data_IF_919257557735
#
_entry.id   IF_919257557735
#
_cell.length_a   1.000
_cell.length_b   1.000
_cell.length_c   1.000
_cell.angle_alpha   90.00
_cell.angle_beta   90.00
_cell.angle_gamma   90.00
#
_symmetry.space_group_name_H-M   'P 1'
#
loop_
_entity.id
_entity.type
_entity.pdbx_description
1 polymer ?
#
# COMPACT_ATOMS: atom_id res chain seq x y z
N UNK A 1 23.29 11.94 20.62
CA UNK A 1 22.13 10.83 20.08
C UNK A 1 20.80 11.26 20.00
N UNK A 2 20.17 11.10 19.10
CA UNK A 2 18.27 11.49 19.00
C UNK A 2 17.47 10.79 19.83
N UNK A 3 16.45 11.24 20.46
CA UNK A 3 15.39 11.02 20.76
C UNK A 3 14.01 11.51 20.29
N UNK A 4 13.04 10.52 19.89
CA UNK A 4 11.70 10.86 19.86
C UNK A 4 10.80 9.97 20.46
N UNK A 5 9.67 10.79 20.82
CA UNK A 5 8.44 10.32 21.25
C UNK A 5 7.12 10.33 20.38
N UNK A 6 6.74 9.47 19.64
CA UNK A 6 5.16 9.65 18.83
C UNK A 6 4.10 9.30 19.73
N UNK A 7 2.93 10.06 19.43
CA UNK A 7 1.54 9.58 19.83
C UNK A 7 0.28 10.06 18.93
N UNK A 8 -0.07 9.55 18.56
CA UNK A 8 -1.62 9.17 17.73
C UNK A 8 -2.20 9.86 18.77
N UNK A 9 -3.67 10.92 18.10
CA UNK A 9 -4.58 11.65 18.94
C UNK A 9 -5.23 12.72 18.48
N UNK A 10 -5.98 13.69 18.90
CA UNK A 10 -6.91 14.60 18.51
C UNK A 10 -5.68 16.10 19.26
N UNK A 11 -5.12 17.19 18.12
CA UNK A 11 -4.41 17.91 18.36
C UNK A 11 -5.44 18.91 17.92
N UNK A 12 -5.26 19.93 18.57
CA UNK A 12 -6.21 21.34 18.69
C UNK A 12 -4.60 22.47 17.33
N UNK A 13 -5.13 22.70 16.61
CA UNK A 13 -4.74 23.69 15.89
C UNK A 13 -5.06 25.09 15.63
N UNK A 14 -4.36 25.83 16.47
CA UNK A 14 -4.59 27.69 16.50
C UNK A 14 -3.85 28.49 15.58
N UNK A 15 -4.53 28.87 14.69
CA UNK A 15 -3.50 30.16 13.69
C UNK A 15 -3.05 30.92 14.77
N UNK A 16 -1.72 31.56 14.40
CA UNK A 16 -0.97 32.70 15.22
C UNK A 16 -1.61 33.78 14.31
N UNK A 17 -2.44 34.75 14.94
CA UNK A 17 -2.72 36.21 14.22
C UNK A 17 -1.78 36.85 13.48
N UNK A 18 -0.22 37.08 13.98
CA UNK A 18 0.94 37.72 13.90
C UNK A 18 1.47 36.90 12.51
N UNK A 19 2.03 35.98 12.76
CA UNK A 19 3.00 35.38 11.90
C UNK A 19 2.52 34.16 10.95
N UNK A 20 1.53 34.12 10.96
CA UNK A 20 0.08 32.96 9.92
C UNK A 20 1.35 31.67 10.23
N UNK A 21 1.55 31.25 11.34
CA UNK A 21 2.48 29.82 11.52
C UNK A 21 0.81 29.74 12.47
N UNK A 22 1.14 27.88 12.51
CA UNK A 22 -0.12 27.29 13.14
C UNK A 22 0.77 26.71 14.53
N UNK A 23 0.14 26.82 15.69
CA UNK A 23 0.45 26.34 17.04
C UNK A 23 -0.72 25.19 17.20
N UNK A 24 0.10 23.80 17.60
CA UNK A 24 -0.36 22.92 17.91
C UNK A 24 -0.60 22.73 19.47
N UNK A 25 -1.69 22.46 19.81
CA UNK A 25 -1.79 22.21 21.28
C UNK A 25 -2.38 20.80 21.72
N UNK A 26 -2.50 20.15 22.84
CA UNK A 26 -3.50 19.10 23.32
C UNK A 26 -2.40 18.40 23.91
N UNK A 27 -3.33 17.02 24.37
CA UNK A 27 -2.57 15.87 25.51
C UNK A 27 -2.23 15.27 24.60
N UNK A 28 -2.21 15.04 23.46
CA UNK A 28 -1.16 14.30 22.54
C UNK A 28 0.27 15.06 21.99
N UNK A 29 0.03 15.80 22.09
CA UNK A 29 1.61 16.87 22.12
C UNK A 29 2.13 17.04 22.93
N UNK A 30 1.20 16.89 24.37
CA UNK A 30 1.91 17.01 25.81
C UNK A 30 2.60 15.02 25.98
N UNK A 31 1.79 14.31 25.73
CA UNK A 31 2.44 12.45 25.75
C UNK A 31 3.36 12.59 24.42
N UNK A 32 3.78 12.77 23.18
CA UNK A 32 4.92 12.85 22.37
C UNK A 32 5.61 13.87 22.88
N UNK A 33 5.56 14.11 24.03
CA UNK A 33 6.83 15.47 24.98
C UNK A 33 7.51 14.44 25.84
N UNK A 34 6.87 13.75 26.39
CA UNK A 34 6.86 12.87 27.55
C UNK A 34 7.43 11.47 27.13
N UNK A 35 7.04 10.96 26.06
CA UNK A 35 7.55 9.60 25.27
C UNK A 35 8.78 10.11 24.67
N UNK A 36 9.34 11.12 24.72
CA UNK A 36 10.93 11.84 23.70
C UNK A 36 11.52 11.95 25.11
N UNK A 37 11.00 12.57 26.48
CA UNK A 37 11.92 12.68 27.49
C UNK A 37 12.31 11.18 27.95
N UNK A 38 11.51 10.26 27.76
CA UNK A 38 11.32 8.61 28.37
C UNK A 38 12.04 8.06 27.49
N UNK A 39 12.37 8.44 26.51
CA UNK A 39 12.68 7.48 25.13
C UNK A 39 14.57 7.50 25.67
N UNK A 40 15.14 6.24 25.71
CA UNK A 40 16.27 6.02 25.24
C UNK A 40 17.11 6.62 24.28
N UNK A 41 18.59 7.05 24.60
CA UNK A 41 19.49 7.61 23.53
C UNK A 41 19.32 6.97 22.58
N UNK A 42 18.58 7.34 21.22
CA UNK A 42 18.90 6.87 19.80
C UNK A 42 17.93 6.03 19.77
N UNK A 43 16.85 6.03 20.11
CA UNK A 43 15.77 5.55 20.76
C UNK A 43 14.32 6.08 19.93
N UNK A 44 13.83 5.48 19.35
CA UNK A 44 12.04 6.15 18.95
C UNK A 44 11.04 5.65 20.17
N UNK A 45 10.22 5.99 21.14
CA UNK A 45 9.38 5.25 21.64
C UNK A 45 8.02 6.05 20.88
N UNK A 46 6.94 4.84 21.35
CA UNK A 46 5.39 5.07 20.63
C UNK A 46 4.41 4.88 21.41
N UNK A 47 3.26 5.72 21.77
CA UNK A 47 1.91 5.08 22.11
C UNK A 47 1.39 4.04 21.68
N UNK A 48 0.95 2.94 22.68
CA UNK A 48 -0.34 1.94 21.77
C UNK A 48 -1.20 2.37 20.79
N UNK A 49 -1.62 3.51 20.52
CA UNK A 49 -2.15 4.12 19.77
C UNK A 49 -1.50 3.87 18.30
N UNK A 50 0.26 4.75 18.22
CA UNK A 50 0.83 5.04 17.39
C UNK A 50 1.23 3.52 17.11
N UNK A 51 1.51 2.74 17.65
CA UNK A 51 1.79 1.49 17.59
C UNK A 51 0.58 0.39 16.44
N UNK A 52 -0.73 0.23 17.05
CA UNK A 52 -1.52 -0.35 16.56
C UNK A 52 -1.69 -0.11 14.99
N UNK A 53 -1.29 1.30 14.90
CA UNK A 53 -1.65 1.97 13.31
C UNK A 53 -0.23 1.39 12.26
N UNK A 54 1.17 1.03 13.10
CA UNK A 54 2.35 0.84 12.15
C UNK A 54 2.89 0.18 12.53
N UNK A 55 2.03 -0.88 13.24
CA UNK A 55 2.74 -2.01 13.58
C UNK A 55 2.93 -3.16 12.03
N UNK A 56 1.82 -2.74 11.14
CA UNK A 56 2.60 -3.39 10.15
C UNK A 56 3.56 -3.29 9.22
N UNK A 57 4.23 -1.90 9.67
CA UNK A 57 5.44 -1.18 8.96
C UNK A 57 6.92 -1.67 9.56
N UNK A 58 6.48 -1.46 10.87
CA UNK A 58 7.81 -1.65 11.78
C UNK A 58 7.91 -2.57 12.57
N UNK A 59 9.20 -3.02 12.89
CA UNK A 59 9.03 -3.82 14.11
C UNK A 59 9.42 -3.09 15.68
N UNK A 60 8.86 -3.95 16.50
CA UNK A 60 8.41 -3.01 17.81
C UNK A 60 8.89 -4.14 18.74
N UNK A 61 9.45 -3.71 19.93
CA UNK A 61 9.68 -4.47 21.03
C UNK A 61 8.62 -3.50 22.49
N UNK A 62 8.24 -4.30 23.43
CA UNK A 62 7.44 -3.90 24.62
C UNK A 62 9.02 -2.69 25.11
N UNK A 63 8.13 -1.41 25.16
CA UNK A 63 8.97 -0.50 26.08
C UNK A 63 8.97 -0.97 27.53
N UNK A 64 9.21 0.57 28.42
CA UNK A 64 9.13 0.10 29.48
C UNK A 64 7.70 1.16 30.23
N UNK A 65 6.65 0.79 30.48
CA UNK A 65 5.39 1.49 31.15
C UNK A 65 5.55 2.60 31.90
N UNK A 66 5.01 3.51 31.26
CA UNK A 66 5.09 5.14 31.52
C UNK A 66 4.37 5.84 32.23
N UNK A 67 4.40 6.02 33.27
CA UNK A 67 3.73 6.35 34.71
C UNK A 67 3.40 7.80 34.17
N UNK A 68 2.14 8.39 34.12
CA UNK A 68 1.58 9.91 33.84
C UNK A 68 0.69 10.19 35.18
N UNK A 69 1.63 11.69 35.23
CA UNK A 69 0.55 12.28 36.23
C UNK A 69 -1.30 12.66 36.08
N UNK A 70 -1.70 12.32 37.00
CA UNK A 70 -3.26 12.16 36.70
C UNK A 70 -4.09 10.97 36.22
N UNK A 71 -3.08 10.27 35.87
CA UNK A 71 -3.34 8.53 35.41
C UNK A 71 -3.42 7.65 36.19
N UNK A 72 -4.21 6.59 36.47
CA UNK A 72 -4.13 5.98 37.74
C UNK A 72 -3.24 4.49 37.24
N UNK A 73 -3.43 4.69 35.94
CA UNK A 73 -2.97 3.42 34.83
C UNK A 73 -1.64 3.76 34.18
N UNK A 74 -0.55 2.70 34.34
CA UNK A 74 0.95 3.24 33.55
C UNK A 74 0.45 3.31 31.93
N UNK A 75 0.71 3.91 31.17
CA UNK A 75 0.20 3.64 29.78
C UNK A 75 1.66 2.73 28.98
N UNK A 76 1.37 2.06 28.66
CA UNK A 76 2.11 1.06 27.49
C UNK A 76 2.73 1.73 26.31
N UNK A 77 3.91 1.68 26.57
CA UNK A 77 5.07 1.85 25.19
C UNK A 77 5.73 1.02 24.68
N UNK A 78 6.33 1.22 23.32
CA UNK A 78 6.44 0.45 22.50
C UNK A 78 7.69 0.81 21.80
N UNK A 79 8.86 0.42 22.01
CA UNK A 79 10.46 0.95 21.22
C UNK A 79 10.32 0.37 20.02
N UNK A 80 10.62 1.61 18.66
CA UNK A 80 10.89 1.09 17.59
C UNK A 80 11.95 0.86 17.01
N UNK A 81 12.15 -0.94 16.32
CA UNK A 81 13.39 -1.58 16.06
C UNK A 81 14.14 -1.72 14.85
N UNK A 82 12.88 -1.50 14.09
CA UNK A 82 13.97 -1.30 12.82
C UNK A 82 12.17 -1.76 12.10
N UNK A 83 12.67 -0.62 10.49
CA UNK A 83 11.19 -0.83 9.33
C UNK A 83 11.26 -2.33 9.22
N UNK A 84 10.16 -2.98 8.97
CA UNK A 84 9.96 -4.74 8.07
C UNK A 84 10.56 -4.48 6.59
N UNK A 85 10.83 -5.10 6.51
CA UNK A 85 10.67 -5.49 4.93
C UNK A 85 9.78 -5.35 4.05
N UNK A 86 9.69 -4.75 2.85
CA UNK A 86 8.71 -4.46 2.20
C UNK A 86 7.58 -5.84 2.25
N UNK A 87 8.08 -6.68 1.79
CA UNK A 87 7.28 -8.37 2.02
C UNK A 87 6.55 -8.37 3.32
N UNK A 88 6.77 -7.87 4.13
CA UNK A 88 5.95 -8.09 5.99
C UNK A 88 5.62 -6.74 6.09
N UNK A 89 5.02 -5.75 4.86
CA UNK A 89 4.35 -4.52 5.77
C UNK A 89 2.47 -5.25 5.19
N UNK A 90 2.42 -5.92 6.78
CA UNK A 90 0.86 -6.13 6.21
C UNK A 90 0.04 -5.25 6.72
N UNK A 91 -1.14 -4.71 6.36
CA UNK A 91 -1.82 -3.78 6.56
C UNK A 91 -2.82 -4.36 7.50
N UNK A 92 -2.83 -3.80 8.70
CA UNK A 92 -3.64 -4.31 9.64
C UNK A 92 -4.94 -4.10 9.28
N UNK A 93 -6.07 -4.96 9.45
CA UNK A 93 -7.31 -5.07 8.32
C UNK A 93 -8.62 -5.36 9.55
N UNK A 94 -9.31 -4.81 9.53
CA UNK A 94 -10.57 -4.98 10.45
C UNK A 94 -10.90 -3.77 11.14
N UNK A 95 -11.81 -4.05 12.02
CA UNK A 95 -12.18 -2.52 12.85
C UNK A 95 -12.13 -3.25 14.38
N UNK A 96 -11.34 -2.97 15.49
CA UNK A 96 -10.75 -3.28 16.53
C UNK A 96 -10.26 -4.33 16.48
N UNK A 97 -9.26 -4.62 15.70
CA UNK A 97 -9.12 -6.29 16.03
C UNK A 97 -9.96 -7.92 15.40
N UNK A 98 -11.11 -7.11 14.69
CA UNK A 98 -11.90 -7.92 14.22
C UNK A 98 -11.36 -8.40 12.55
N UNK A 99 -10.61 -9.21 12.42
CA UNK A 99 -10.94 -9.62 11.29
C UNK A 99 -11.96 -9.51 9.96
N UNK A 100 -11.79 -9.55 9.53
CA UNK A 100 -12.88 -9.51 8.34
C UNK A 100 -12.90 -10.15 7.01
N UNK A 101 -13.91 -10.85 6.14
CA UNK A 101 -13.80 -10.99 5.31
C UNK A 101 -14.10 -10.42 4.20
N UNK A 102 -13.74 -10.33 3.17
CA UNK A 102 -13.69 -10.15 1.85
C UNK A 102 -15.35 -10.55 1.35
N UNK A 103 -16.27 -8.89 1.27
CA UNK A 103 -17.49 -9.34 0.83
C UNK A 103 -17.50 -8.33 -0.68
N UNK A 104 -18.19 -9.38 -1.88
CA UNK A 104 -18.85 -9.14 -2.92
C UNK A 104 -17.88 -8.62 -4.22
N UNK A 105 -16.87 -9.32 -3.55
CA UNK A 105 -15.29 -9.11 -4.86
C UNK A 105 -15.08 -10.37 -5.46
N UNK A 106 -15.86 -11.43 -5.19
CA UNK A 106 -15.58 -12.74 -5.18
C UNK A 106 -15.37 -13.25 -6.35
N UNK A 107 -16.15 -12.46 -8.12
CA UNK A 107 -15.94 -12.73 -9.19
C UNK A 107 -14.44 -12.10 -10.08
N UNK A 108 -14.12 -10.63 -9.22
CA UNK A 108 -12.77 -9.89 -9.84
C UNK A 108 -11.77 -10.68 -8.91
N UNK A 109 -11.59 -11.22 -7.73
CA UNK A 109 -10.98 -12.09 -7.32
C UNK A 109 -10.94 -13.46 -8.25
N UNK A 110 -11.68 -14.11 -8.67
CA UNK A 110 -11.39 -15.25 -9.41
C UNK A 110 -10.59 -14.91 -11.08
N UNK A 111 -11.30 -13.66 -11.44
CA UNK A 111 -10.24 -13.16 -12.70
C UNK A 111 -9.35 -13.56 -12.20
N UNK A 112 -8.43 -12.49 -11.52
CA UNK A 112 -7.22 -12.21 -10.91
C UNK A 112 -6.17 -14.12 -10.80
N UNK A 113 -7.62 -14.87 -10.19
CA UNK A 113 -6.92 -16.25 -9.99
C UNK A 113 -6.71 -17.12 -11.38
N UNK A 114 -7.53 -16.81 -12.32
CA UNK A 114 -7.55 -17.18 -13.31
C UNK A 114 -6.48 -16.44 -14.53
N UNK A 115 -6.36 -15.39 -14.41
CA UNK A 115 -5.43 -14.71 -14.74
C UNK A 115 -3.49 -15.20 -14.25
N UNK A 116 -3.68 -15.37 -13.57
CA UNK A 116 -2.17 -15.60 -12.98
C UNK A 116 -2.35 -17.41 -13.33
N UNK A 117 -3.24 -18.17 -13.39
CA UNK A 117 -3.26 -19.58 -13.66
C UNK A 117 -2.80 -20.11 -15.29
N UNK A 118 -3.45 -19.06 -15.94
CA UNK A 118 -3.25 -18.77 -16.87
C UNK A 118 -1.61 -18.67 -17.41
N UNK A 119 -1.68 -17.82 -17.01
CA UNK A 119 0.49 -17.23 -16.88
C UNK A 119 1.09 -18.43 -16.46
N UNK A 120 0.83 -18.97 -15.23
CA UNK A 120 1.57 -20.02 -14.88
C UNK A 120 1.30 -21.27 -16.27
N UNK A 121 0.55 -21.87 -16.95
CA UNK A 121 -0.10 -22.75 -17.65
C UNK A 121 1.02 -22.70 -19.32
N UNK A 122 0.22 -21.51 -19.74
CA UNK A 122 0.74 -20.88 -20.80
C UNK A 122 1.92 -20.85 -21.31
N UNK A 123 2.49 -20.10 -20.05
CA UNK A 123 3.64 -19.05 -20.50
C UNK A 123 3.34 -18.13 -21.03
N UNK A 124 2.35 -17.65 -21.43
CA UNK A 124 2.54 -16.09 -21.78
C UNK A 124 2.43 -14.86 -20.91
N UNK A 125 2.80 -13.68 -20.84
CA UNK A 125 2.43 -12.63 -20.29
C UNK A 125 0.75 -11.97 -20.45
N UNK A 126 0.42 -12.03 -18.87
CA UNK A 126 -1.23 -11.32 -18.87
C UNK A 126 -0.91 -9.99 -18.10
N UNK A 127 -1.65 -9.33 -18.14
CA UNK A 127 -2.35 -7.91 -17.37
C UNK A 127 -3.65 -7.29 -17.13
N UNK A 128 -3.49 -7.43 -16.17
CA UNK A 128 -5.03 -7.15 -15.75
C UNK A 128 -4.75 -5.26 -14.59
N UNK A 129 -5.91 -4.61 -15.21
CA UNK A 129 -5.81 -3.63 -14.60
C UNK A 129 -6.98 -3.47 -13.57
N UNK A 130 -6.90 -3.16 -12.55
CA UNK A 130 -8.38 -2.95 -11.76
C UNK A 130 -8.78 -1.56 -11.29
N UNK A 131 -9.26 -0.82 -11.55
CA UNK A 131 -9.71 0.30 -11.48
C UNK A 131 -11.43 0.60 -11.02
N UNK A 132 -11.05 2.01 -9.91
CA UNK A 132 -12.20 1.88 -8.72
C UNK A 132 -11.95 3.22 -8.29
N UNK A 133 -12.81 3.55 -7.54
CA UNK A 133 -12.65 4.85 -7.16
C UNK A 133 -11.58 4.68 -5.51
N UNK A 134 -11.83 5.55 -5.44
CA UNK A 134 -10.69 5.88 -3.53
C UNK A 134 -12.08 4.98 -2.84
N UNK A 135 -11.30 3.84 -2.02
CA UNK A 135 -12.23 3.40 -0.80
C UNK A 135 -12.97 2.41 -1.50
N UNK A 136 -13.35 1.81 -2.71
CA UNK A 136 -14.03 0.63 -3.17
C UNK A 136 -13.47 -1.16 -2.90
N UNK A 137 -12.28 -1.02 -2.59
CA UNK A 137 -11.50 -2.47 -2.19
C UNK A 137 -10.73 -2.73 -2.85
N UNK A 138 -10.17 -1.77 -3.35
CA UNK A 138 -8.75 -2.38 -4.32
C UNK A 138 -7.78 -3.24 -3.95
N UNK A 139 -7.14 -2.38 -2.67
CA UNK A 139 -5.60 -2.82 -1.78
C UNK A 139 -6.80 -3.97 -1.23
N UNK A 140 -7.77 -4.15 -0.83
CA UNK A 140 -8.29 -5.66 -0.22
C UNK A 140 -8.18 -6.61 -1.51
N UNK A 141 -8.85 -6.05 -2.47
CA UNK A 141 -9.09 -7.24 -3.53
C UNK A 141 -7.43 -8.17 -3.91
N UNK A 142 -6.32 -6.76 -3.67
CA UNK A 142 -4.85 -7.76 -4.25
C UNK A 142 -4.68 -8.11 -3.11
N UNK A 143 -4.61 -8.22 -1.61
CA UNK A 143 -4.48 -8.86 -0.69
C UNK A 143 -4.66 -10.02 -0.54
N UNK A 144 -6.58 -10.10 -0.65
CA UNK A 144 -6.80 -11.51 -0.74
C UNK A 144 -6.33 -12.31 -1.94
N UNK A 145 -6.02 -11.42 -3.13
CA UNK A 145 -5.57 -12.63 -4.14
C UNK A 145 -3.71 -12.83 -3.29
N UNK A 146 -2.90 -12.03 -2.73
CA UNK A 146 -1.67 -12.31 -2.66
C UNK A 146 -1.42 -13.38 -1.48
N UNK A 147 -2.70 -12.92 -0.71
CA UNK A 147 -2.67 -14.13 0.17
C UNK A 147 -3.04 -15.40 0.23
N UNK A 148 -3.48 -15.89 -1.51
CA UNK A 148 -4.29 -17.16 -2.21
C UNK A 148 -3.19 -17.40 -2.72
N UNK A 149 -2.68 -16.61 -3.57
CA UNK A 149 -1.61 -17.14 -4.04
C UNK A 149 -0.06 -17.72 -3.51
N UNK A 150 -0.03 -17.17 -1.84
CA UNK A 150 0.86 -17.63 -0.79
C UNK A 150 0.65 -18.87 -0.91
N UNK A 151 -0.46 -19.43 -0.92
CA UNK A 151 -0.81 -21.12 -0.71
C UNK A 151 -0.94 -21.59 -1.96
N UNK A 152 -0.35 -21.46 -2.54
CA UNK A 152 -0.01 -22.10 -4.54
C UNK A 152 1.35 -23.31 -4.10
N UNK A 153 1.14 -24.26 -4.85
CA UNK A 153 2.42 -25.11 -4.54
C UNK A 153 3.86 -24.48 -5.57
N UNK A 154 3.30 -24.06 -6.52
CA UNK A 154 4.54 -23.00 -7.54
C UNK A 154 4.72 -21.88 -6.81
N UNK A 155 6.29 -21.87 -7.28
CA UNK A 155 7.07 -20.65 -6.82
C UNK A 155 7.27 -20.15 -7.92
N UNK A 156 7.00 -18.52 -7.31
CA UNK A 156 6.80 -17.31 -8.60
C UNK A 156 7.85 -16.26 -7.89
N UNK A 157 8.16 -15.54 -8.36
CA UNK A 157 9.14 -14.27 -8.28
C UNK A 157 8.19 -13.04 -8.22
N UNK A 158 7.94 -12.55 -6.87
CA UNK A 158 6.88 -11.33 -6.48
C UNK A 158 8.08 -10.15 -6.97
N UNK A 159 7.42 -9.15 -7.66
CA UNK A 159 7.85 -7.34 -7.54
C UNK A 159 6.51 -6.70 -7.21
N UNK A 160 6.94 -5.79 -6.39
CA UNK A 160 5.60 -4.86 -5.86
C UNK A 160 6.43 -3.71 -6.31
N UNK A 161 5.59 -2.48 -6.36
CA UNK A 161 5.85 -1.25 -6.60
C UNK A 161 4.67 -0.22 -6.53
N UNK A 162 4.68 0.99 -5.55
CA UNK A 162 3.14 1.76 -5.02
C UNK A 162 3.85 3.20 -5.57
N UNK A 163 2.60 3.82 -6.86
CA UNK A 163 3.13 4.95 -6.93
C UNK A 163 2.19 5.50 -5.82
N UNK A 164 3.10 7.43 -5.71
CA UNK A 164 2.41 8.19 -4.62
C UNK A 164 2.52 9.58 -5.91
N UNK A 165 1.61 10.24 -4.76
CA UNK A 165 1.31 12.20 -5.26
C UNK A 165 2.71 12.57 -5.69
N UNK A 166 3.56 12.50 -4.75
CA UNK A 166 5.01 13.06 -5.07
C UNK A 166 5.99 12.52 -6.24
N UNK A 167 5.29 11.09 -6.28
CA UNK A 167 6.26 10.17 -7.49
C UNK A 167 5.86 10.45 -8.67
N UNK A 168 5.16 11.35 -8.96
CA UNK A 168 4.54 11.66 -10.52
C UNK A 168 5.21 12.34 -11.06
N UNK A 169 6.05 12.93 -10.51
CA UNK A 169 6.88 14.47 -10.91
C UNK A 169 8.58 13.58 -10.81
N UNK A 170 8.12 12.47 -10.69
CA UNK A 170 9.99 11.75 -10.36
C UNK A 170 9.83 11.11 -12.05
N UNK A 171 10.75 11.04 -12.53
CA UNK A 171 10.82 9.98 -13.78
C UNK A 171 11.34 8.68 -13.13
N UNK A 172 11.16 7.63 -13.60
CA UNK A 172 11.17 6.38 -13.36
C UNK A 172 11.18 5.99 -11.68
N UNK A 173 10.36 6.71 -11.33
CA UNK A 173 9.91 6.76 -9.49
C UNK A 173 9.22 4.78 -9.58
N UNK A 174 8.50 4.45 -9.98
CA UNK A 174 7.54 3.41 -10.34
C UNK A 174 8.32 1.87 -10.13
N UNK A 175 9.28 2.56 -11.25
CA UNK A 175 10.34 1.13 -11.71
C UNK A 175 11.28 0.94 -10.70
N UNK A 176 11.87 2.13 -10.20
CA UNK A 176 12.69 2.45 -9.13
C UNK A 176 12.38 1.34 -7.87
N UNK A 177 11.07 1.81 -7.68
CA UNK A 177 10.40 1.54 -6.75
C UNK A 177 10.30 -0.44 -6.87
N UNK A 178 9.76 -0.92 -7.96
CA UNK A 178 9.86 -2.21 -8.16
C UNK A 178 11.11 -2.95 -7.93
N UNK A 179 12.40 -2.49 -8.52
CA UNK A 179 13.58 -3.11 -8.22
C UNK A 179 14.15 -3.09 -6.52
N UNK A 180 13.37 -1.86 -6.17
CA UNK A 180 13.96 -1.43 -4.81
C UNK A 180 13.07 -2.35 -3.86
N UNK A 181 12.09 -3.11 -4.08
CA UNK A 181 11.21 -3.98 -3.48
C UNK A 181 11.76 -5.38 -3.68
N UNK A 182 12.54 -5.50 -4.94
CA UNK A 182 13.12 -7.08 -4.97
C UNK A 182 14.15 -6.93 -4.31
N UNK A 183 15.66 -6.41 -4.64
CA UNK A 183 16.64 -6.08 -4.40
C UNK A 183 16.60 -5.59 -2.67
N UNK A 184 15.52 -5.33 -1.93
CA UNK A 184 15.47 -5.10 -0.85
C UNK A 184 16.64 -3.82 -0.33
N UNK A 185 16.31 -2.32 -1.27
CA UNK A 185 16.94 -1.52 -1.23
C UNK A 185 15.84 -0.51 -0.59
N UNK A 186 16.56 -0.08 0.59
CA UNK A 186 15.79 0.72 1.61
C UNK A 186 16.14 2.46 0.91
N UNK A 187 14.98 3.54 1.33
CA UNK A 187 15.23 4.57 0.98
C UNK A 187 16.56 5.20 2.23
N UNK A 188 16.75 4.78 3.40
CA UNK A 188 17.62 4.94 4.00
C UNK A 188 18.94 4.51 3.26
N UNK A 189 19.13 3.62 2.75
CA UNK A 189 20.15 3.09 2.32
C UNK A 189 21.36 4.54 1.69
N UNK A 190 22.38 4.09 1.63
CA UNK A 190 23.42 5.05 0.97
C UNK A 190 23.93 4.71 -0.01
N UNK A 191 24.27 5.63 -1.19
CA UNK A 191 24.60 5.61 -2.69
C UNK A 191 25.22 4.57 -2.61
N UNK A 192 26.64 3.86 -2.22
CA UNK A 192 27.12 2.64 -2.84
C UNK A 192 26.63 1.00 -2.18
N UNK A 193 25.59 1.30 -0.94
CA UNK A 193 25.08 0.36 -0.75
C UNK A 193 23.65 0.08 -1.42
N UNK A 194 23.24 0.94 -1.87
CA UNK A 194 21.98 1.06 -3.12
C UNK A 194 22.38 0.53 -4.20
N UNK A 195 23.70 0.65 -4.72
CA UNK A 195 24.48 0.61 -5.94
C UNK A 195 25.10 -1.15 -5.83
N UNK A 196 25.21 -1.63 -5.30
CA UNK A 196 26.10 -3.04 -4.52
C UNK A 196 24.78 -3.72 -4.23
N UNK A 197 23.64 -3.49 -3.46
CA UNK A 197 22.28 -4.15 -3.85
C UNK A 197 21.71 -4.74 -4.90
N UNK A 198 21.55 -3.32 -5.91
CA UNK A 198 21.14 -3.67 -7.07
C UNK A 198 22.25 -4.52 -7.92
N UNK A 199 23.33 -3.95 -8.52
CA UNK A 199 24.61 -4.83 -8.93
C UNK A 199 24.83 -6.33 -8.37
N UNK A 200 24.53 -6.83 -7.12
CA UNK A 200 24.23 -7.95 -6.29
C UNK A 200 22.78 -8.76 -6.74
N UNK A 201 21.96 -7.83 -6.78
CA UNK A 201 20.48 -8.72 -6.99
C UNK A 201 20.37 -8.53 -8.51
N UNK A 202 21.19 -8.04 -9.56
CA UNK A 202 20.77 -8.17 -11.32
C UNK A 202 21.81 -9.38 -11.28
N UNK A 203 22.99 -9.53 -10.85
CA UNK A 203 23.95 -10.76 -11.30
C UNK A 203 23.47 -12.03 -10.56
N UNK A 204 22.58 -11.85 -9.29
CA UNK A 204 21.59 -13.28 -9.20
C UNK A 204 21.38 -13.75 -9.96
N UNK A 205 20.14 -13.09 -11.14
CA UNK A 205 19.65 -13.55 -12.00
C UNK A 205 20.53 -13.86 -13.54
N UNK A 206 21.48 -12.65 -13.86
CA UNK A 206 22.12 -12.50 -14.79
C UNK A 206 23.22 -13.65 -15.19
N UNK A 207 23.42 -13.24 -13.80
CA UNK A 207 24.83 -14.08 -13.82
C UNK A 207 25.96 -13.29 -13.78
N UNK A 208 27.81 -13.88 -13.20
CA UNK A 208 28.72 -13.44 -13.35
C UNK A 208 29.20 -12.24 -14.49
N UNK A 209 29.61 -11.13 -14.63
CA UNK A 209 30.37 -10.71 -16.27
C UNK A 209 29.52 -9.46 -16.60
N UNK A 210 28.22 -9.62 -15.87
CA UNK A 210 26.95 -8.70 -16.56
C UNK A 210 27.01 -7.10 -15.77
N UNK A 211 28.03 -6.62 -14.89
CA UNK A 211 28.06 -5.56 -14.50
C UNK A 211 27.78 -4.04 -14.81
N UNK A 212 28.70 -3.92 -16.41
CA UNK A 212 28.13 -2.94 -17.26
C UNK A 212 26.46 -2.72 -17.45
N UNK A 213 26.08 -4.16 -17.99
CA UNK A 213 24.47 -4.22 -18.05
C UNK A 213 23.89 -3.60 -17.37
N UNK A 214 23.81 -4.69 -16.31
CA UNK A 214 23.21 -3.88 -14.78
C UNK A 214 23.29 -2.47 -14.42
N UNK A 215 24.88 -2.02 -14.99
CA UNK A 215 24.58 -0.18 -14.53
C UNK A 215 24.22 0.58 -15.47
N UNK A 216 23.76 0.25 -16.91
CA UNK A 216 22.80 0.12 -17.70
C UNK A 216 21.10 0.46 -17.89
N UNK A 217 20.81 -1.07 -16.91
CA UNK A 217 19.66 -1.16 -16.69
C UNK A 217 19.14 -0.30 -15.26
N UNK A 218 20.12 -0.30 -14.35
CA UNK A 218 20.21 0.28 -13.32
C UNK A 218 19.74 1.30 -13.65
N UNK A 219 20.55 2.51 -14.65
CA UNK A 219 20.14 4.15 -15.01
C UNK A 219 18.98 4.15 -15.52
N UNK A 220 18.51 3.12 -16.31
CA UNK A 220 17.80 3.06 -17.31
C UNK A 220 16.05 3.10 -16.21
N UNK A 221 16.23 2.46 -15.15
CA UNK A 221 15.02 2.11 -14.10
C UNK A 221 15.08 3.17 -13.05
N UNK A 222 15.98 4.28 -12.84
CA UNK A 222 15.78 4.63 -12.32
C UNK A 222 16.96 5.54 -11.33
N UNK A 223 18.00 4.42 -10.90
CA UNK A 223 18.85 4.41 -9.81
C UNK A 223 20.40 5.15 -10.76
N UNK A 224 21.02 6.57 -9.84
CA UNK A 224 22.44 6.80 -10.33
C UNK A 224 23.88 6.35 -10.62
N UNK A 225 23.92 5.92 -11.98
CA UNK A 225 25.18 4.98 -12.32
C UNK A 225 25.54 5.76 -13.22
N UNK A 226 25.23 7.63 -13.55
CA UNK A 226 25.80 8.53 -14.21
C UNK A 226 27.24 8.83 -13.99
N UNK A 227 28.08 8.55 -12.99
CA UNK A 227 29.29 8.37 -12.64
C UNK A 227 30.26 7.10 -13.39
N UNK A 228 29.39 6.00 -13.37
CA UNK A 228 30.24 4.87 -14.06
C UNK A 228 30.78 5.33 -15.48
N UNK A 229 32.04 4.72 -16.08
CA UNK A 229 32.43 5.05 -17.06
C UNK A 229 31.76 4.39 -18.61
N UNK A 230 30.85 3.16 -18.09
CA UNK A 230 30.33 3.02 -19.34
C UNK A 230 28.88 3.62 -19.47
N UNK A 231 28.19 3.89 -18.31
CA UNK A 231 26.75 4.70 -18.33
C UNK A 231 27.25 6.12 -18.80
N UNK A 232 28.44 6.61 -18.22
CA UNK A 232 28.58 8.14 -19.38
C UNK A 232 29.34 7.98 -20.21
N UNK A 233 29.45 6.91 -21.47
CA UNK A 233 29.95 6.52 -22.05
C UNK A 233 28.45 6.51 -23.47
N UNK A 234 27.65 5.43 -22.83
CA UNK A 234 26.84 5.27 -22.87
C UNK A 234 25.60 6.31 -23.24
N UNK A 235 25.45 7.14 -22.52
CA UNK A 235 24.38 8.52 -22.22
C UNK A 235 25.01 9.79 -23.46
N UNK A 236 26.32 9.07 -23.91
CA UNK A 236 26.82 10.61 -25.24
C UNK A 236 25.71 10.30 -26.42
N UNK A 237 24.86 9.08 -26.35
CA UNK A 237 24.08 9.08 -27.74
C UNK A 237 22.62 8.49 -27.05
N UNK A 238 21.53 9.13 -26.40
CA UNK A 238 20.94 9.15 -25.43
C UNK A 238 19.85 7.86 -26.39
N UNK A 239 19.45 7.57 -27.33
CA UNK A 239 18.70 7.00 -28.29
C UNK A 239 19.24 5.16 -28.55
N UNK A 240 20.72 5.18 -28.42
CA UNK A 240 21.19 4.00 -28.49
C UNK A 240 21.29 3.47 -27.15
N UNK A 241 21.67 4.60 -26.03
CA UNK A 241 21.52 4.33 -24.44
C UNK A 241 19.40 3.40 -23.74
N UNK A 242 18.95 3.84 -24.52
CA UNK A 242 17.56 3.72 -23.97
C UNK A 242 17.24 2.66 -24.62
N UNK A 243 17.56 2.32 -26.55
CA UNK A 243 17.86 1.19 -26.72
C UNK A 243 18.47 -0.26 -26.36
N UNK A 244 18.86 0.01 -25.90
CA UNK A 244 20.47 -1.20 -25.34
C UNK A 244 19.97 -1.33 -24.19
N UNK A 245 19.57 -0.42 -23.09
CA UNK A 245 19.18 -0.87 -21.82
C UNK A 245 18.01 -1.65 -21.49
N UNK A 246 16.51 -0.93 -22.70
CA UNK A 246 15.79 -1.80 -22.82
C UNK A 246 15.69 -3.35 -23.20
N UNK A 247 16.64 -3.53 -24.40
CA UNK A 247 17.14 -5.21 -24.54
C UNK A 247 17.87 -5.75 -22.86
N UNK A 248 18.21 -5.00 -22.72
CA UNK A 248 18.81 -5.59 -21.64
C UNK A 248 17.84 -6.14 -20.30
N UNK A 249 16.85 -5.10 -20.00
CA UNK A 249 15.36 -5.10 -19.12
C UNK A 249 14.74 -6.34 -20.13
N UNK A 250 14.56 -6.11 -20.89
CA UNK A 250 13.99 -7.86 -21.85
C UNK A 250 14.69 -8.63 -21.22
N UNK A 251 15.99 -9.04 -21.68
CA UNK A 251 16.90 -10.21 -20.83
C UNK A 251 16.44 -10.57 -19.60
N UNK A 252 16.82 -9.90 -18.94
CA UNK A 252 16.67 -9.31 -16.96
C UNK A 252 15.40 -10.32 -16.82
N UNK A 253 14.06 -10.03 -17.13
CA UNK A 253 13.20 -10.49 -16.82
C UNK A 253 12.89 -12.00 -17.51
N UNK A 254 13.52 -11.84 -18.80
CA UNK A 254 13.11 -13.12 -19.74
C UNK A 254 14.45 -14.51 -19.20
N UNK A 255 15.22 -14.08 -18.07
CA UNK A 255 16.47 -14.72 -17.20
C UNK A 255 15.88 -14.94 -15.96
N UNK A 256 14.90 -14.10 -15.52
CA UNK A 256 14.18 -14.17 -14.09
C UNK A 256 12.99 -15.18 -14.51
N UNK A 257 12.15 -15.21 -15.46
CA UNK A 257 10.99 -15.95 -15.55
C UNK A 257 11.59 -17.44 -16.19
N UNK A 258 12.46 -17.71 -16.49
CA UNK A 258 13.03 -19.04 -17.09
C UNK A 258 13.65 -19.92 -15.64
N UNK A 259 13.34 -19.28 -14.23
CA UNK A 259 13.31 -20.07 -13.59
C UNK A 259 12.68 -20.17 -12.62
N UNK A 260 11.27 -19.35 -12.32
CA UNK A 260 10.19 -18.91 -12.11
C UNK A 260 9.20 -18.10 -12.50
N UNK A 261 7.95 -18.25 -12.60
CA UNK A 261 6.95 -16.90 -13.13
C UNK A 261 6.83 -15.97 -12.23
N UNK A 262 6.70 -14.75 -13.04
CA UNK A 262 6.76 -13.67 -12.20
C UNK A 262 5.76 -13.02 -12.08
N UNK A 263 5.09 -12.31 -11.17
CA UNK A 263 4.07 -11.81 -10.83
C UNK A 263 4.36 -10.39 -10.10
N UNK A 264 4.13 -8.83 -10.85
CA UNK A 264 3.83 -7.67 -10.69
C UNK A 264 2.72 -7.15 -9.87
N UNK A 265 2.92 -7.01 -8.93
CA UNK A 265 1.51 -6.39 -8.01
C UNK A 265 2.22 -4.43 -8.43
N UNK A 266 1.45 -3.48 -9.32
CA UNK A 266 1.63 -2.36 -9.44
C UNK A 266 0.34 -1.64 -8.78
N UNK A 267 0.58 -1.05 -7.66
CA UNK A 267 -0.67 0.03 -6.88
C UNK A 267 -0.84 1.78 -7.02
N UNK A 268 -1.58 1.83 -6.98
CA UNK A 268 -1.85 3.14 -7.34
C UNK A 268 -1.28 3.76 -8.53
N UNK A 269 -1.18 3.34 -9.60
CA UNK A 269 -0.59 3.61 -10.73
C UNK A 269 -1.18 4.80 -11.97
N UNK A 270 -2.21 5.33 -11.03
CA UNK A 270 -2.71 6.51 -11.94
C UNK A 270 -1.80 7.96 -11.14
N UNK A 271 -1.32 7.41 -10.18
CA UNK A 271 0.00 7.93 -9.58
C UNK A 271 1.65 8.20 -9.93
N UNK A 272 1.41 7.64 -10.95
CA UNK A 272 3.09 6.46 -11.53
C UNK A 272 3.29 7.48 -12.93
N UNK A 273 4.97 7.83 -12.82
CA UNK A 273 5.18 9.20 -13.58
C UNK A 273 5.16 8.10 -14.85
N UNK A 274 5.06 9.14 -16.30
CA UNK A 274 4.71 8.66 -17.21
C UNK A 274 5.76 7.83 -17.79
N UNK A 275 7.33 7.86 -17.44
CA UNK A 275 8.62 7.42 -17.86
C UNK A 275 8.24 5.56 -17.35
N UNK A 276 8.04 5.35 -16.60
CA UNK A 276 7.67 4.47 -15.99
C UNK A 276 6.69 3.86 -16.48
N UNK A 277 5.89 4.05 -16.65
CA UNK A 277 4.26 3.43 -17.22
C UNK A 277 4.43 3.30 -18.73
N UNK A 278 5.39 3.77 -19.03
CA UNK A 278 5.91 4.04 -20.58
C UNK A 278 6.89 2.74 -20.91
N UNK A 279 7.68 2.39 -19.70
CA UNK A 279 8.64 1.04 -19.84
C UNK A 279 7.64 0.02 -19.72
N UNK A 280 6.62 -0.14 -18.77
CA UNK A 280 6.16 -1.16 -18.36
C UNK A 280 5.28 -1.47 -19.76
N UNK A 281 4.86 -0.57 -20.18
CA UNK A 281 3.46 -0.79 -21.39
C UNK A 281 4.85 -1.75 -22.48
N UNK A 282 5.80 -1.49 -22.66
CA UNK A 282 6.66 -1.44 -23.53
C UNK A 282 7.43 -2.67 -23.23
N UNK A 283 7.47 -3.11 -22.23
CA UNK A 283 7.75 -4.59 -21.19
C UNK A 283 6.86 -5.74 -22.37
N UNK A 284 5.67 -5.18 -21.76
CA UNK A 284 4.48 -5.85 -21.99
C UNK A 284 4.15 -5.99 -23.23
N UNK A 285 4.17 -5.31 -24.15
CA UNK A 285 4.01 -5.34 -25.64
C UNK A 285 5.20 -6.26 -26.15
N UNK A 286 6.54 -5.81 -25.86
CA UNK A 286 7.38 -6.70 -26.52
C UNK A 286 7.58 -8.24 -25.72
N UNK A 287 7.35 -8.13 -24.88
CA UNK A 287 7.59 -9.48 -24.05
C UNK A 287 6.42 -10.70 -23.85
N UNK A 288 5.36 -11.10 -24.94
CA UNK A 288 4.65 -11.74 -25.07
C UNK A 288 4.68 -13.13 -24.60
N UNK A 289 5.51 -13.40 -24.72
CA UNK A 289 6.09 -15.18 -24.07
C UNK A 289 6.79 -15.23 -22.98
N UNK A 290 6.45 -14.53 -21.78
CA UNK A 290 7.17 -14.62 -20.81
C UNK A 290 5.90 -15.07 -19.75
N UNK A 291 5.90 -15.80 -18.74
CA UNK A 291 5.22 -16.22 -17.67
C UNK A 291 5.23 -15.16 -16.40
N UNK A 292 4.49 -13.93 -16.97
CA UNK A 292 4.57 -12.87 -16.69
C UNK A 292 3.15 -11.91 -16.30
N UNK A 293 2.59 -12.12 -14.81
CA UNK A 293 1.51 -11.91 -14.34
C UNK A 293 1.72 -10.41 -14.43
N UNK A 294 1.31 -9.09 -14.44
CA UNK A 294 1.25 -7.70 -14.11
C UNK A 294 -0.28 -7.40 -13.84
N UNK A 295 -0.62 -7.23 -12.24
CA UNK A 295 -1.45 -6.62 -11.64
C UNK A 295 -1.34 -5.12 -11.73
N UNK A 296 -1.86 -4.21 -12.32
CA UNK A 296 -2.01 -2.86 -11.92
C UNK A 296 -3.63 -2.17 -11.34
N UNK A 297 -3.23 -1.60 -10.25
CA UNK A 297 -4.44 -0.52 -9.04
C UNK A 297 -4.51 0.68 -9.19
N UNK A 298 -5.42 1.01 -9.93
CA UNK A 298 -5.79 2.47 -10.27
C UNK A 298 -7.04 3.01 -10.05
N UNK A 299 -6.94 4.92 -10.37
CA UNK A 299 -8.50 4.99 -10.41
C UNK A 299 -8.69 5.36 -11.41
N UNK A 300 -10.45 5.69 -11.88
CA UNK A 300 -10.46 6.54 -13.45
C UNK A 300 -9.67 7.24 -14.20
N UNK A 301 -9.05 7.83 -13.27
CA UNK A 301 -8.14 9.31 -13.49
C UNK A 301 -7.04 8.48 -14.34
N UNK A 302 -6.32 7.44 -14.34
CA UNK A 302 -5.80 6.80 -15.27
C UNK A 302 -6.07 7.01 -16.12
N UNK A 303 -7.13 6.68 -17.23
CA UNK A 303 -7.44 7.00 -18.27
C UNK A 303 -8.02 7.69 -19.07
N UNK A 304 -7.86 9.12 -17.75
CA UNK A 304 -8.16 10.56 -18.40
C UNK A 304 -7.19 11.13 -18.91
N UNK A 305 -5.54 10.64 -17.98
CA UNK A 305 -4.43 10.86 -18.56
C UNK A 305 -3.65 10.02 -19.85
N UNK A 306 -3.80 8.83 -19.50
CA UNK A 306 -3.46 8.01 -20.26
C UNK A 306 -4.36 6.69 -20.88
N UNK A 307 -5.19 7.49 -21.95
CA UNK A 307 -6.57 6.64 -22.41
C UNK A 307 -6.12 5.36 -23.45
N UNK A 308 -5.17 5.59 -23.75
CA UNK A 308 -4.67 4.26 -24.37
C UNK A 308 -3.87 3.37 -23.58
N UNK A 309 -3.97 3.30 -22.71
CA UNK A 309 -3.41 2.57 -21.37
C UNK A 309 -4.23 0.85 -21.55
N UNK A 310 -3.29 0.22 -22.01
CA UNK A 310 -3.66 -1.32 -22.26
C UNK A 310 -3.70 -1.14 -23.46
N UNK A 311 -3.63 -0.54 -24.95
CA UNK A 311 -3.74 -0.75 -26.12
C UNK A 311 -2.87 -1.90 -26.18
N UNK A 312 -3.11 -2.38 -27.36
CA UNK A 312 -2.12 -3.45 -28.05
C UNK A 312 -1.07 -4.16 -27.67
N UNK A 313 -1.54 -4.39 -26.01
CA UNK A 313 -0.89 -5.50 -25.24
C UNK A 313 -2.38 -6.82 -25.80
N UNK A 314 -1.72 -8.23 -25.84
CA UNK A 314 -2.15 -8.97 -26.66
C UNK A 314 -3.17 -8.97 -25.51
N UNK A 315 -2.85 -9.48 -23.97
CA UNK A 315 -3.91 -10.31 -22.61
C UNK A 315 -3.66 -9.05 -21.98
N UNK A 316 -4.54 -8.08 -22.39
CA UNK A 316 -5.00 -6.93 -21.11
C UNK A 316 -5.96 -7.02 -20.70
N UNK A 317 -6.76 -7.15 -19.40
CA UNK A 317 -8.29 -7.00 -19.10
C UNK A 317 -8.14 -6.05 -18.54
N UNK A 318 -9.63 -5.41 -18.22
CA UNK A 318 -9.70 -4.24 -17.42
C UNK A 318 -11.09 -4.23 -16.55
N UNK A 319 -11.05 -5.26 -14.87
CA UNK A 319 -12.13 -4.93 -14.48
C UNK A 319 -12.02 -3.57 -13.72
N UNK A 320 -13.75 -3.45 -13.65
CA UNK A 320 -13.98 -2.25 -12.98
C UNK A 320 -14.83 -3.01 -11.96
N UNK A 321 -14.02 -1.92 -10.92
CA UNK A 321 -14.71 -2.07 -9.17
C UNK A 321 -15.98 -1.03 -9.44
N UNK A 322 -17.23 -1.65 -9.12
CA UNK A 322 -18.20 -0.29 -8.99
C UNK A 322 -18.14 -0.43 -7.45
N UNK A 323 -19.45 0.41 -6.99
CA UNK A 323 -19.53 0.44 -4.98
C UNK A 323 -20.34 -0.91 -4.92
N UNK A 324 -20.53 -1.54 -3.67
CA UNK A 324 -21.05 -2.77 -3.20
C UNK A 324 -22.59 -2.62 -3.50
N UNK A 325 -23.41 -3.88 -3.94
CA UNK A 325 -24.65 -4.11 -3.80
C UNK A 325 -25.18 -3.52 -2.32
N UNK A 326 -26.51 -3.05 -2.32
CA UNK A 326 -26.92 -2.74 -1.15
C UNK A 326 -26.88 -4.28 0.03
N UNK A 327 -27.03 -5.45 -0.61
CA UNK A 327 -27.08 -6.88 -0.28
C UNK A 327 -25.33 -7.10 0.44
N UNK A 328 -24.87 -6.40 -0.81
CA UNK A 328 -22.66 -6.81 -0.43
C UNK A 328 -22.64 -5.74 0.91
N UNK A 329 -23.15 -4.84 0.85
CA UNK A 329 -23.29 -3.55 1.81
C UNK A 329 -23.60 -3.95 3.55
N UNK A 330 -24.70 -4.94 3.44
CA UNK A 330 -25.48 -5.29 4.66
C UNK A 330 -24.82 -6.32 5.28
N UNK A 331 -24.19 -7.43 4.38
CA UNK A 331 -23.26 -8.63 4.51
C UNK A 331 -21.98 -8.11 5.10
N UNK A 332 -21.59 -7.16 4.53
CA UNK A 332 -20.52 -6.30 5.31
C UNK A 332 -20.64 -6.00 6.59
N UNK A 333 -21.77 -5.01 6.78
CA UNK A 333 -21.77 -4.47 8.32
C UNK A 333 -21.72 -5.22 9.19
N UNK A 334 -22.59 -6.82 8.49
CA UNK A 334 -22.67 -7.79 9.85
C UNK A 334 -21.63 -8.85 9.76
N UNK A 335 -20.46 -8.40 8.86
CA UNK A 335 -19.62 -8.98 9.15
C UNK A 335 -18.29 -8.25 9.82
N UNK A 336 -18.35 -6.99 9.74
CA UNK A 336 -17.83 -5.88 10.89
C UNK A 336 -18.11 -5.88 12.30
N UNK A 337 -19.33 -5.77 12.57
CA UNK A 337 -20.04 -6.36 13.77
C UNK A 337 -20.63 -7.73 14.43
N UNK A 338 -19.67 -8.71 13.74
CA UNK A 338 -20.09 -9.97 14.23
C UNK A 338 -19.86 -10.16 15.32
N UNK A 339 -19.22 -9.63 16.40
CA UNK A 339 -19.11 -9.20 17.98
C UNK A 339 -20.28 -9.16 18.08
N UNK A 340 -21.64 -8.75 18.00
CA UNK A 340 -23.12 -8.52 18.05
C UNK A 340 -23.72 -9.87 17.92
N UNK A 341 -24.17 -10.17 18.66
CA UNK A 341 -25.57 -10.70 18.51
C UNK A 341 -26.18 -11.10 17.63
N UNK A 342 -27.10 -10.04 17.66
CA UNK A 342 -28.06 -9.27 16.62
C UNK A 342 -27.66 -7.58 15.98
N UNK A 343 -27.60 -7.40 14.86
CA UNK A 343 -27.11 -5.75 14.36
C UNK A 343 -29.01 -5.24 13.89
N UNK A 344 -28.71 -4.33 15.35
CA UNK A 344 -30.41 -3.75 14.96
C UNK A 344 -30.67 -3.16 13.43
N UNK A 345 -31.81 -3.41 12.66
CA UNK A 345 -32.24 -2.82 10.93
C UNK A 345 -31.96 -2.08 10.94
N UNK A 346 -32.20 -0.77 11.67
CA UNK A 346 -31.97 0.42 11.99
C UNK A 346 -30.61 1.17 11.80
N UNK A 347 -29.78 0.57 12.69
CA UNK A 347 -28.13 0.55 12.41
C UNK A 347 -27.40 0.09 11.34
N UNK A 348 -27.80 -1.00 10.87
CA UNK A 348 -27.56 -1.29 10.20
C UNK A 348 -27.89 -0.76 8.19
N UNK A 349 -29.30 -0.65 8.22
CA UNK A 349 -29.65 0.33 7.28
C UNK A 349 -29.22 1.95 7.15
N UNK A 350 -29.19 2.60 7.96
CA UNK A 350 -28.05 3.48 8.76
C UNK A 350 -26.59 3.68 7.97
N UNK A 351 -25.78 2.88 8.14
CA UNK A 351 -25.06 2.40 7.52
C UNK A 351 -24.70 2.14 6.42
N UNK A 352 -25.36 1.62 5.82
CA UNK A 352 -25.52 1.06 4.34
C UNK A 352 -26.43 2.18 3.42
N UNK A 353 -26.81 2.87 3.67
CA UNK A 353 -27.38 4.25 2.94
C UNK A 353 -26.30 5.26 3.41
N UNK A 354 -26.02 5.21 4.42
CA UNK A 354 -24.79 6.63 4.75
C UNK A 354 -23.26 6.38 3.44
N UNK A 355 -23.13 4.90 3.56
CA UNK A 355 -22.06 4.52 3.04
C UNK A 355 -21.67 4.38 1.52
N UNK A 356 -23.31 4.22 0.92
CA UNK A 356 -23.39 4.33 -0.49
C UNK A 356 -22.69 2.95 -1.42
N UNK A 357 -22.44 2.07 -0.58
CA UNK A 357 -21.86 1.14 -1.06
C UNK A 357 -20.14 1.03 -1.45
N UNK A 358 -19.87 2.20 -0.37
CA UNK A 358 -18.38 2.49 -0.46
C UNK A 358 -17.98 1.68 0.57
N UNK A 359 -16.89 0.87 0.93
CA UNK A 359 -16.31 -0.46 1.65
C UNK A 359 -15.82 0.75 3.21
N UNK A 360 -14.77 1.06 2.16
CA UNK A 360 -13.98 2.30 3.34
C UNK A 360 -14.90 3.26 4.22
N UNK A 361 -16.41 3.64 3.30
CA UNK A 361 -17.30 4.61 4.67
C UNK A 361 -18.05 3.38 5.26
N UNK A 362 -17.97 2.36 5.26
CA UNK A 362 -18.98 1.48 6.13
C UNK A 362 -17.82 0.84 7.08
N UNK A 363 -16.38 0.65 7.60
CA UNK A 363 -15.59 0.24 8.03
C UNK A 363 -15.83 1.94 9.22
N UNK A 364 -15.30 2.75 8.31
CA UNK A 364 -15.21 4.47 9.07
C UNK A 364 -16.68 4.93 10.05
N UNK A 365 -17.89 4.64 9.10
CA UNK A 365 -19.23 4.52 9.89
C UNK A 365 -18.81 3.58 11.13
N UNK A 366 -18.73 2.48 11.07
CA UNK A 366 -18.47 1.48 12.57
C UNK A 366 -17.83 2.17 13.30
N UNK A 367 -15.92 2.09 13.12
CA UNK A 367 -15.65 3.01 13.82
C UNK A 367 -16.40 4.50 14.83
N UNK A 368 -16.62 5.28 13.39
CA UNK A 368 -16.84 6.44 14.34
C UNK A 368 -18.51 6.51 15.47
N UNK A 369 -18.87 5.10 14.88
CA UNK A 369 -20.18 4.55 16.05
C UNK A 369 -19.48 4.51 17.38
N UNK A 370 -18.27 3.47 17.32
CA UNK A 370 -17.94 3.29 18.63
C UNK A 370 -16.94 3.91 19.28
N UNK A 371 -16.48 5.16 18.51
CA UNK A 371 -15.62 5.73 19.07
C UNK A 371 -16.97 7.18 19.99
N UNK A 372 -17.87 7.07 19.39
CA UNK A 372 -19.28 7.73 19.78
C UNK A 372 -19.83 6.93 20.98
N UNK A 373 -19.60 5.91 20.60
CA UNK A 373 -20.28 5.01 22.25
C UNK A 373 -21.68 4.96 21.93
N UNK A 374 -22.18 4.96 20.84
CA UNK A 374 -23.24 3.97 20.28
C UNK A 374 -23.15 2.94 20.12
N UNK A 375 -22.40 2.04 19.76
CA UNK A 375 -21.47 0.84 19.81
C UNK A 375 -20.38 0.44 21.13
N UNK A 376 -20.93 -0.40 21.93
CA UNK A 376 -19.97 -0.58 23.16
C UNK A 376 -19.13 -2.13 23.26
N UNK A 377 -18.11 -1.61 23.50
CA UNK A 377 -17.39 -2.86 23.04
C UNK A 377 -17.38 -3.39 24.46
N UNK A 378 -17.84 -4.40 24.42
CA UNK A 378 -17.55 -6.01 25.90
C UNK A 378 -16.46 -7.00 24.93
N UNK A 379 -15.99 -7.42 26.17
CA UNK A 379 -15.05 -8.37 25.98
C UNK A 379 -15.36 -9.58 24.66
N UNK A 380 -16.48 -10.39 25.24
CA UNK A 380 -16.88 -11.47 24.17
C UNK A 380 -17.95 -10.58 23.45
N UNK A 381 -18.88 -9.75 23.76
CA UNK A 381 -19.94 -9.49 22.88
C UNK A 381 -20.21 -7.87 22.60
N UNK A 382 -20.80 -7.25 21.52
CA UNK A 382 -20.82 -6.03 21.52
C UNK A 382 -21.84 -5.50 21.79
N UNK A 383 -22.52 -4.51 22.20
CA UNK A 383 -24.03 -4.06 22.24
C UNK A 383 -24.45 -2.47 21.62
N UNK A 384 -25.67 -2.08 21.62
CA UNK A 384 -26.21 -0.77 21.28
C UNK A 384 -26.53 0.01 22.40
N UNK A 385 -26.13 1.15 22.47
CA UNK A 385 -26.30 2.42 23.62
C UNK A 385 -27.44 2.88 22.64
N UNK A 386 -29.18 2.14 23.58
CA UNK A 386 -30.19 2.88 22.25
C UNK A 386 -30.37 4.53 22.64
N UNK A 387 -29.91 4.93 23.46
CA UNK A 387 -30.09 6.83 24.38
C UNK A 387 -29.09 7.28 23.15
N UNK A 388 -27.83 6.86 22.94
CA UNK A 388 -26.94 7.54 22.10
C UNK A 388 -27.38 7.13 20.38
N UNK A 389 -28.00 6.02 20.22
CA UNK A 389 -28.47 5.85 18.77
C UNK A 389 -29.48 6.81 18.45
N UNK A 390 -30.36 7.38 19.06
CA UNK A 390 -31.33 8.11 18.95
C UNK A 390 -30.85 9.74 18.90
N UNK A 391 -29.73 9.82 19.60
CA UNK A 391 -29.22 11.53 19.72
C UNK A 391 -27.95 11.47 18.39
N UNK A 392 -27.58 10.49 18.14
CA UNK A 392 -26.22 10.48 17.06
C UNK A 392 -26.75 11.70 15.89
N UNK A 393 -25.93 12.93 15.89
CA UNK A 393 -25.99 14.34 15.14
C UNK A 393 -25.74 13.41 13.57
N UNK A 394 -25.43 12.93 13.34
CA UNK A 394 -25.10 12.03 11.70
C UNK A 394 -26.27 11.94 10.71
N UNK A 395 -27.36 12.59 10.96
CA UNK A 395 -28.58 13.26 10.38
C UNK A 395 -28.43 14.03 9.06
N UNK A 396 -27.06 15.08 9.12
CA UNK A 396 -26.73 15.69 8.01
C UNK A 396 -25.84 15.37 6.95
N UNK A 397 -26.11 15.17 5.90
CA UNK A 397 -25.76 14.38 4.92
C UNK A 397 -23.84 15.18 4.80
N UNK A 398 -22.85 14.13 4.62
CA UNK A 398 -21.29 14.46 4.21
C UNK A 398 -21.22 15.16 3.34
N UNK A 399 -20.55 15.84 3.35
CA UNK A 399 -19.49 17.15 2.44
C UNK A 399 -19.14 16.29 1.26
N UNK A 400 -19.52 16.84 0.20
CA UNK A 400 -18.97 16.86 -0.90
C UNK A 400 -17.90 17.93 -0.88
N UNK A 401 -16.39 16.87 -0.58
CA UNK A 401 -15.39 17.85 -0.30
C UNK A 401 -14.50 17.82 0.35
N UNK A 402 -13.68 16.89 0.58
CA UNK A 402 -12.18 16.45 0.67
C UNK A 402 -11.40 15.47 0.13
N UNK A 403 -11.51 15.54 -0.98
CA UNK A 403 -10.42 14.84 -2.19
C UNK A 403 -8.61 15.37 -1.37
N UNK A 404 -8.13 14.50 -0.43
CA UNK A 404 -6.72 15.05 -0.76
C UNK A 404 -6.35 13.77 -1.12
#
# INVERSE_FOLDING_TARGET
PFQAGISTGLVLLERSSNTGTYAASGATITLAGRLKDAAPPGQILVTHDTFTQVRGVFTFHPGDPLRLRGRKEPLDTYVVESVKPRAFRSKARGIEGVETRMIGREIELRLLQEALTLTMEDGETQVVTVVGEAGVGKSRLLFEFSTWSDLLEETFWLFEARATQPSMLQPYSLTRDLFSFRFQILDSDPLDVVHAKFLTGVAGFMGEGTEEQAELLGQLVGFDFSHRPAVADAMKDPERFRRNALDYLGEFFAKVSSQHPIVMHLEDIHWADDRSLDLINNLVREQTNLPLFVICMARPSLYERRPQWGEGQRFHERIQLEPLSQLSSRRMVKELLKKMDAVPPELRDLIVDRADGNPFYVEELCKALIDDGVIVKGDEVWTVDETRAIQCPHSSHPHRGAAV
#
